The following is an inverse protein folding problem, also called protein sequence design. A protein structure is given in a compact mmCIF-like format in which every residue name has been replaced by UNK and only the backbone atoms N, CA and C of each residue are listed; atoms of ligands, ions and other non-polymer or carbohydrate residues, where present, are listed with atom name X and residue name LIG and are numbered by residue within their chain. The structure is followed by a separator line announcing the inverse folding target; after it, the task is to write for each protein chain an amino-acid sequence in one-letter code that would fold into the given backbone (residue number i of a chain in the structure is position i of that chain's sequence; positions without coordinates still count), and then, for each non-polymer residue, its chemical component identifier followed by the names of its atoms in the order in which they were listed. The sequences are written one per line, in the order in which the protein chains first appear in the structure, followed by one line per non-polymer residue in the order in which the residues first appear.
data_IF_399248708393
#
_entry.id   IF_399248708393
#
_cell.length_a   1.000
_cell.length_b   1.000
_cell.length_c   1.000
_cell.angle_alpha   90.00
_cell.angle_beta   90.00
_cell.angle_gamma   90.00
#
_symmetry.space_group_name_H-M   'P 1'
#
loop_
_entity.id
_entity.type
_entity.pdbx_description
1 polymer ?
#
# COMPACT_ATOMS: atom_id res chain seq x y z
N UNK A 1 -13.83 11.40 -5.97
CA UNK A 1 -13.07 12.47 -5.31
C UNK A 1 -13.03 12.80 -4.16
N UNK A 2 -12.33 12.81 -3.25
CA UNK A 2 -12.67 13.49 -1.75
C UNK A 2 -11.61 14.46 -1.43
N UNK A 3 -12.14 15.66 -0.21
CA UNK A 3 -10.88 16.52 0.05
C UNK A 3 -10.11 15.69 1.10
N UNK A 4 -8.43 15.97 1.12
CA UNK A 4 -7.62 15.59 2.14
C UNK A 4 -8.19 16.39 3.68
N UNK A 5 -8.46 16.44 4.55
CA UNK A 5 -8.92 16.85 5.70
C UNK A 5 -7.64 17.69 6.54
N UNK A 6 -6.33 17.35 6.12
CA UNK A 6 -5.34 17.36 6.79
C UNK A 6 -4.60 18.66 5.81
N UNK A 7 -4.33 17.95 4.39
CA UNK A 7 -3.87 18.28 3.44
C UNK A 7 -4.10 19.71 2.62
N UNK A 8 -5.82 19.85 3.08
CA UNK A 8 -7.05 20.48 2.63
C UNK A 8 -7.08 20.46 0.77
N UNK A 9 -6.66 19.36 0.39
CA UNK A 9 -6.47 19.14 -1.42
C UNK A 9 -7.47 18.65 -1.68
N UNK A 10 -8.21 18.47 -3.02
CA UNK A 10 -9.00 17.42 -3.63
C UNK A 10 -8.26 16.70 -3.99
N UNK A 11 -8.59 14.88 -3.95
CA UNK A 11 -7.91 14.29 -4.53
C UNK A 11 -8.37 12.83 -4.38
N UNK A 12 -7.49 11.68 -4.49
CA UNK A 12 -8.23 10.46 -4.30
C UNK A 12 -6.70 9.74 -3.33
N UNK A 13 -7.29 8.52 -2.43
CA UNK A 13 -6.36 8.04 -1.87
C UNK A 13 -5.77 6.81 -2.09
N UNK A 14 -4.81 6.23 -2.25
CA UNK A 14 -4.67 4.61 -2.20
C UNK A 14 -4.71 3.65 -0.92
N UNK A 15 -4.90 2.93 -0.84
CA UNK A 15 -4.83 1.67 -0.06
C UNK A 15 -4.10 0.71 -0.57
N UNK A 16 -3.22 -0.03 0.10
CA UNK A 16 -2.75 -1.04 -0.58
C UNK A 16 -2.41 -2.19 0.13
N UNK A 17 -2.38 -3.53 -0.31
CA UNK A 17 -1.96 -4.72 1.03
C UNK A 17 -0.58 -5.03 0.13
N UNK A 18 0.80 -5.36 0.83
CA UNK A 18 2.45 -4.91 0.16
C UNK A 18 2.79 -6.43 0.97
N UNK A 19 3.55 -7.39 0.45
CA UNK A 19 4.17 -7.98 1.10
C UNK A 19 5.38 -7.90 1.56
N UNK A 20 6.29 -8.88 2.14
CA UNK A 20 7.44 -8.46 2.53
C UNK A 20 9.04 -7.69 1.70
N UNK A 21 8.41 -7.86 0.38
CA UNK A 21 9.49 -7.81 -0.62
C UNK A 21 9.22 -6.19 -1.13
N UNK A 22 8.06 -5.62 -0.63
CA UNK A 22 7.46 -4.68 -1.47
C UNK A 22 6.87 -4.95 -2.30
N UNK A 23 6.41 -5.78 -2.78
CA UNK A 23 5.45 -6.32 -3.95
C UNK A 23 3.59 -5.47 -4.04
N UNK A 24 2.96 -4.80 -4.18
CA UNK A 24 1.89 -4.76 -4.11
C UNK A 24 0.68 -5.92 -4.81
N UNK A 25 0.24 -6.60 -3.61
CA UNK A 25 -0.76 -7.50 -3.81
C UNK A 25 -2.07 -7.32 -4.07
N UNK A 26 -2.62 -6.20 -3.73
CA UNK A 26 -3.90 -5.93 -3.64
C UNK A 26 -3.70 -3.72 -3.59
N UNK A 27 -4.66 -3.52 -4.44
CA UNK A 27 -4.40 -1.81 -4.22
C UNK A 27 -6.13 -1.36 -4.26
N UNK A 28 -6.45 -0.20 -3.89
CA UNK A 28 -7.43 0.30 -4.25
C UNK A 28 -7.49 1.86 -4.05
N UNK A 29 -8.55 2.46 -4.70
CA UNK A 29 -8.24 4.08 -4.93
C UNK A 29 -9.36 4.78 -4.69
N UNK A 30 -9.68 5.17 -3.32
CA UNK A 30 -10.88 5.79 -2.71
C UNK A 30 -10.57 7.16 -2.95
N UNK A 31 -11.78 8.14 -2.69
CA UNK A 31 -12.23 9.33 -2.23
C UNK A 31 -11.21 10.05 -1.08
N UNK A 32 -9.60 11.18 -1.10
CA UNK A 32 -9.46 11.31 -0.38
C UNK A 32 -9.99 11.51 1.34
N UNK A 33 -11.08 11.89 1.53
CA UNK A 33 -11.48 11.75 2.91
C UNK A 33 -11.89 10.27 3.16
N UNK A 34 -12.06 9.52 2.60
CA UNK A 34 -12.22 8.31 3.27
C UNK A 34 -11.43 7.63 4.43
N UNK A 35 -11.33 7.27 5.41
CA UNK A 35 -10.92 6.77 6.51
C UNK A 35 -10.28 5.67 6.53
N UNK A 36 -8.89 5.56 6.93
CA UNK A 36 -7.88 4.25 6.18
C UNK A 36 -8.50 2.97 6.99
N UNK A 37 -9.48 2.42 8.14
CA UNK A 37 -9.94 1.75 8.67
C UNK A 37 -11.33 1.38 7.45
N UNK A 38 -12.34 2.38 6.89
CA UNK A 38 -13.02 1.76 5.59
C UNK A 38 -12.61 1.51 4.49
N UNK A 39 -11.28 1.79 4.41
CA UNK A 39 -10.70 1.60 2.88
C UNK A 39 -10.03 0.03 2.76
N UNK A 40 -9.68 -0.14 4.39
CA UNK A 40 -8.96 -1.85 4.71
C UNK A 40 -9.53 -2.84 3.71
N UNK A 41 -11.08 -3.31 4.23
CA UNK A 41 -11.79 -4.45 3.71
C UNK A 41 -11.67 -4.51 2.12
N UNK A 42 -11.45 -2.90 1.64
CA UNK A 42 -11.64 -3.05 -0.25
C UNK A 42 -10.23 -3.99 -0.67
N UNK A 43 -8.73 -3.77 0.38
CA UNK A 43 -8.13 -4.54 -0.27
C UNK A 43 -7.75 -6.25 0.41
N UNK A 44 -8.18 -6.32 1.71
CA UNK A 44 -8.31 -7.07 2.62
C UNK A 44 -9.24 -8.09 1.96
N UNK A 45 -10.73 -8.56 1.90
CA UNK A 45 -11.85 -9.10 1.88
C UNK A 45 -11.56 -10.14 0.53
N UNK A 46 -11.66 -9.65 -0.45
CA UNK A 46 -11.22 -10.39 -1.75
C UNK A 46 -9.60 -10.71 -1.71
N UNK A 47 -8.87 -10.26 -1.10
CA UNK A 47 -7.48 -11.29 -1.10
C UNK A 47 -7.43 -12.30 0.23
N UNK A 48 -8.15 -12.24 0.81
CA UNK A 48 -7.93 -13.24 1.95
C UNK A 48 -9.27 -14.48 1.43
N UNK A 49 -10.13 -14.00 0.88
CA UNK A 49 -10.93 -15.25 0.32
C UNK A 49 -10.24 -16.06 -0.93
N UNK A 50 -9.26 -15.54 -1.36
CA UNK A 50 -8.69 -15.95 -2.40
C UNK A 50 -6.82 -16.71 -1.81
N UNK A 51 -6.92 -16.48 -0.87
CA UNK A 51 -5.28 -16.82 -0.15
C UNK A 51 -5.37 -17.45 1.39
N UNK A 52 -5.81 -18.28 1.68
CA UNK A 52 -6.49 -18.74 2.88
C UNK A 52 -4.55 -19.07 4.21
N UNK A 53 -3.36 -18.84 2.86
CA UNK A 53 -2.05 -18.83 3.66
C UNK A 53 -1.75 -17.58 4.34
N UNK A 54 -2.53 -16.76 4.18
CA UNK A 54 -1.86 -15.36 5.02
C UNK A 54 -1.92 -15.85 6.01
N UNK A 55 -1.19 -15.06 7.06
CA UNK A 55 -0.92 -15.49 8.66
C UNK A 55 -1.23 -14.53 9.23
N UNK A 56 -0.02 -13.52 9.07
CA UNK A 56 -0.29 -12.33 9.71
C UNK A 56 -0.33 -11.12 9.15
N UNK A 57 -0.87 -9.55 9.36
CA UNK A 57 -0.95 -8.39 8.35
C UNK A 57 -0.70 -7.30 9.68
N UNK A 58 0.19 -6.77 9.02
CA UNK A 58 0.77 -5.09 10.16
C UNK A 58 -0.18 -4.17 9.54
N UNK A 59 -0.64 -3.00 10.31
CA UNK A 59 -1.30 -1.73 9.33
C UNK A 59 -0.83 -1.03 10.77
N UNK A 60 -0.60 0.45 10.28
CA UNK A 60 -0.70 1.55 11.47
C UNK A 60 -1.76 1.91 12.07
N UNK A 61 -1.61 3.69 12.88
CA UNK A 61 -2.70 3.27 13.70
C UNK A 61 -3.88 3.98 13.12
N UNK A 62 -3.79 4.01 11.60
CA UNK A 62 -4.84 5.10 10.98
C UNK A 62 -6.30 3.76 10.87
N UNK A 63 -5.81 2.77 11.12
CA UNK A 63 -6.20 0.84 10.83
C UNK A 63 -7.07 0.73 12.02
N UNK A 64 -6.97 1.49 12.89
CA UNK A 64 -7.74 1.06 14.41
C UNK A 64 -9.21 0.52 14.62
N UNK A 65 -9.87 0.05 14.60
CA UNK A 65 -10.89 -0.29 15.20
C UNK A 65 -10.98 -2.16 15.02
N UNK A 66 -12.68 -1.93 14.68
CA UNK A 66 -13.40 -3.56 14.70
C UNK A 66 -12.54 -4.44 13.57
N UNK A 67 -11.81 -4.21 13.07
CA UNK A 67 -11.50 -5.04 12.05
C UNK A 67 -10.41 -6.35 12.27
N UNK A 68 -9.73 -5.73 13.26
CA UNK A 68 -8.82 -6.94 13.86
C UNK A 68 -9.59 -8.35 14.48
N UNK A 69 -10.88 -7.95 15.19
CA UNK A 69 -11.46 -9.11 15.73
C UNK A 69 -11.98 -9.58 14.66
N UNK A 70 -12.51 -9.05 13.51
CA UNK A 70 -13.59 -9.87 12.42
C UNK A 70 -12.73 -10.62 11.62
N UNK A 71 -11.20 -10.10 11.39
CA UNK A 71 -10.25 -10.63 10.37
C UNK A 71 -9.71 -12.04 11.29
N UNK A 72 -9.44 -12.39 11.92
CA UNK A 72 -9.18 -13.47 13.07
C UNK A 72 -10.07 -14.67 13.18
N UNK A 73 -11.40 -13.90 13.58
CA UNK A 73 -12.65 -15.13 13.61
C UNK A 73 -13.08 -15.76 12.46
N UNK A 74 -13.00 -14.68 11.29
CA UNK A 74 -13.46 -15.36 9.61
C UNK A 74 -12.37 -16.42 8.75
N UNK A 75 -11.03 -15.68 9.22
CA UNK A 75 -9.87 -15.54 8.11
C UNK A 75 -8.77 -16.21 8.84
N UNK A 76 -8.72 -16.37 10.58
CA UNK A 76 -7.31 -16.51 11.04
C UNK A 76 -6.24 -15.60 10.79
N UNK A 77 -6.56 -14.72 10.76
CA UNK A 77 -5.52 -13.64 10.28
C UNK A 77 -5.45 -12.82 11.67
N UNK A 78 -3.59 -13.03 12.17
CA UNK A 78 -3.40 -11.99 12.79
C UNK A 78 -3.42 -10.78 12.50
N UNK A 79 -3.98 -9.64 12.88
CA UNK A 79 -4.04 -8.66 12.09
C UNK A 79 -3.26 -7.33 13.61
N UNK A 80 -2.07 -6.96 13.11
CA UNK A 80 -1.63 -5.43 14.57
C UNK A 80 -1.29 -4.55 13.90
N UNK A 81 -2.29 -3.97 14.35
CA UNK A 81 -1.83 -2.21 14.75
C UNK A 81 -0.92 -1.56 15.09
N UNK A 82 0.37 -1.32 14.11
CA UNK A 82 1.72 -1.15 15.25
C UNK A 82 1.51 0.35 15.91
N UNK A 83 1.53 0.20 17.22
CA UNK A 83 1.22 1.45 17.79
C UNK A 83 2.63 2.50 17.83
N UNK A 84 2.21 4.23 17.93
CA UNK A 84 3.64 4.65 18.67
C UNK A 84 3.43 4.46 19.76
N UNK A 85 4.74 4.27 20.76
CA UNK A 85 4.75 3.84 21.94
C UNK A 85 5.37 5.26 23.00
N UNK A 86 6.20 6.32 21.76
CA UNK A 86 6.96 6.84 22.69
C UNK A 86 7.27 8.36 22.34
N UNK A 87 6.86 9.28 22.87
CA UNK A 87 6.95 10.82 22.59
C UNK A 87 9.00 11.29 21.68
N UNK A 88 8.06 11.37 20.20
CA UNK A 88 9.61 11.63 19.34
C UNK A 88 9.34 10.01 18.02
N UNK A 89 10.71 10.10 17.93
CA UNK A 89 10.83 9.11 16.73
C UNK A 89 11.04 8.00 17.26
N UNK A 90 10.23 6.67 16.83
CA UNK A 90 10.18 5.56 17.12
C UNK A 90 10.12 4.72 16.00
N UNK A 91 11.21 3.82 15.69
CA UNK A 91 11.22 2.81 14.41
C UNK A 91 9.95 1.73 14.52
N UNK A 92 9.19 2.15 13.39
CA UNK A 92 8.16 1.11 13.36
C UNK A 92 8.75 -0.04 12.48
N UNK A 93 8.73 -0.91 13.08
CA UNK A 93 9.00 -2.14 12.28
C UNK A 93 8.26 -2.53 11.00
N UNK A 94 9.36 -3.00 9.73
CA UNK A 94 8.39 -3.34 8.61
C UNK A 94 8.21 -2.31 7.86
N UNK A 95 7.40 -0.56 8.94
CA UNK A 95 6.66 0.48 7.89
C UNK A 95 7.65 0.97 6.58
N UNK A 96 9.18 0.57 7.02
CA UNK A 96 9.75 1.19 6.02
C UNK A 96 9.58 0.89 4.55
N UNK A 97 9.21 -0.97 4.37
CA UNK A 97 8.60 -1.77 3.41
C UNK A 97 7.68 -1.10 2.60
N UNK A 98 6.67 -0.48 3.26
CA UNK A 98 5.50 -0.10 2.46
C UNK A 98 5.68 1.54 1.92
N UNK A 99 6.64 2.50 2.88
CA UNK A 99 7.55 3.80 2.23
C UNK A 99 7.91 3.44 1.28
N UNK A 100 9.10 2.32 1.15
CA UNK A 100 10.25 2.20 0.08
C UNK A 100 8.83 1.75 -1.37
N UNK A 101 8.01 0.81 -0.59
CA UNK A 101 7.04 0.83 -1.93
C UNK A 101 6.39 2.07 -2.65
N UNK A 102 6.03 2.50 -1.88
CA UNK A 102 5.48 4.02 -2.66
C UNK A 102 6.10 4.87 -2.99
N UNK A 103 7.46 5.13 -2.63
CA UNK A 103 8.51 5.50 -3.38
C UNK A 103 8.75 5.34 -5.05
N UNK A 104 8.73 3.95 -4.87
CA UNK A 104 8.93 3.19 -6.21
C UNK A 104 7.32 3.33 -7.33
N UNK A 105 6.66 3.92 -6.59
CA UNK A 105 5.12 4.06 -7.51
C UNK A 105 5.14 5.48 -8.06
N UNK A 106 5.49 6.38 -6.74
CA UNK A 106 5.62 8.00 -7.06
C UNK A 106 6.88 8.02 -8.21
N UNK A 107 7.94 7.33 -8.26
CA UNK A 107 8.64 7.62 -8.97
C UNK A 107 8.23 6.94 -10.33
N UNK A 108 7.51 6.24 -10.61
CA UNK A 108 6.89 5.88 -12.35
C UNK A 108 5.95 7.19 -12.50
N UNK A 109 6.50 8.11 -13.61
CA UNK A 109 5.92 9.04 -14.11
C UNK A 109 4.36 8.87 -14.50
N UNK A 110 3.69 7.35 -14.48
CA UNK A 110 2.38 7.23 -14.20
C UNK A 110 1.66 7.63 -13.72
N UNK A 111 2.14 7.19 -12.62
CA UNK A 111 1.77 7.64 -11.23
C UNK A 111 2.37 8.83 -10.45
N UNK A 112 3.18 9.36 -10.68
CA UNK A 112 3.24 10.66 -10.05
C UNK A 112 2.65 11.59 -9.52
N UNK A 113 1.11 11.97 -10.65
CA UNK A 113 0.29 12.56 -10.10
C UNK A 113 -0.98 11.38 -10.96
N UNK A 114 -2.55 11.64 -10.42
CA UNK A 114 -3.70 11.05 -10.65
C UNK A 114 -4.00 11.62 -12.06
N UNK A 115 -3.83 10.97 -13.12
CA UNK A 115 -3.90 11.48 -14.72
C UNK A 115 -5.79 10.55 -14.49
N UNK A 116 -5.69 9.68 -14.42
CA UNK A 116 -6.83 9.00 -14.35
C UNK A 116 -8.50 9.12 -14.18
N UNK A 117 -8.83 9.34 -15.00
CA UNK A 117 -10.17 9.41 -14.73
C UNK A 117 -11.21 8.42 -14.47
N UNK A 118 -11.03 7.53 -14.07
CA UNK A 118 -11.28 6.44 -13.12
C UNK A 118 -10.21 5.52 -12.26
N UNK A 119 -11.08 5.26 -11.05
CA UNK A 119 -10.00 4.96 -10.07
C UNK A 119 -9.29 3.51 -10.29
N UNK A 120 -10.14 2.50 -10.88
CA UNK A 120 -9.73 1.60 -11.48
C UNK A 120 -8.73 1.42 -12.34
N UNK A 121 -8.71 2.35 -13.64
CA UNK A 121 -7.40 2.53 -14.32
C UNK A 121 -6.19 3.15 -13.62
N UNK A 122 -6.30 3.73 -12.51
CA UNK A 122 -5.35 4.02 -11.84
C UNK A 122 -4.61 2.88 -10.78
N UNK A 123 -5.57 1.90 -10.13
CA UNK A 123 -5.52 0.99 -9.97
C UNK A 123 -4.74 -0.24 -10.78
N UNK A 124 -4.85 -0.23 -12.24
CA UNK A 124 -4.44 -0.80 -12.78
C UNK A 124 -3.25 -0.69 -13.52
N UNK A 125 -2.94 1.03 -13.26
CA UNK A 125 -1.12 1.85 -13.60
C UNK A 125 -0.78 1.08 -12.41
N UNK A 126 -1.08 0.59 -11.01
CA UNK A 126 -0.32 0.33 -9.80
C UNK A 126 0.38 -1.33 -10.10
N UNK A 127 -0.50 -1.96 -10.68
CA UNK A 127 -0.48 -3.27 -11.05
C UNK A 127 0.65 -2.99 -12.04
N UNK A 128 0.29 -2.73 -13.34
CA UNK A 128 1.58 -2.62 -14.55
C UNK A 128 2.81 -2.09 -14.36
N UNK A 129 2.94 -1.16 -12.69
CA UNK A 129 4.03 -0.64 -12.37
C UNK A 129 4.64 -1.87 -11.92
N UNK A 130 4.00 -2.74 -10.82
CA UNK A 130 4.47 -3.29 -10.06
C UNK A 130 5.14 -4.73 -11.06
N UNK A 131 4.30 -4.85 -12.18
CA UNK A 131 4.92 -5.94 -12.93
C UNK A 131 6.08 -5.48 -13.72
N UNK A 132 6.45 -4.19 -14.27
CA UNK A 132 7.92 -3.95 -14.86
C UNK A 132 8.63 -3.60 -13.80
N UNK A 133 8.53 -3.67 -12.51
CA UNK A 133 9.40 -3.67 -11.41
C UNK A 133 9.77 -5.01 -10.82
N UNK A 134 8.75 -6.18 -11.07
CA UNK A 134 9.21 -7.76 -11.02
C UNK A 134 9.96 -8.00 -12.13
N UNK A 135 9.77 -7.88 -13.00
CA UNK A 135 10.38 -8.60 -14.88
C UNK A 135 11.82 -7.94 -14.57
N UNK A 136 11.91 -6.24 -14.06
CA UNK A 136 13.67 -5.96 -13.93
C UNK A 136 14.13 -6.68 -12.44
N UNK A 137 13.67 -7.21 -12.20
CA UNK A 137 14.37 -8.36 -10.84
C UNK A 137 14.37 -9.39 -11.07
N UNK A 138 13.78 -10.50 -11.98
CA UNK A 138 13.66 -11.83 -12.59
C UNK A 138 15.05 -11.61 -13.63
N UNK A 139 14.83 -10.57 -14.75
CA UNK A 139 16.37 -10.25 -15.50
C UNK A 139 17.59 -10.31 -15.10
N UNK A 140 17.24 -9.44 -13.52
CA UNK A 140 18.80 -8.67 -12.93
C UNK A 140 18.62 -7.58 -14.03
N UNK A 141 17.78 -6.58 -14.92
CA UNK A 141 18.27 -5.83 -15.18
C UNK A 141 17.59 -4.32 -14.90
N UNK A 142 18.55 -4.04 -13.92
CA UNK A 142 18.70 -2.92 -12.98
C UNK A 142 19.47 -1.79 -13.96
N UNK A 143 19.22 -0.65 -13.73
CA UNK A 143 19.93 0.62 -14.10
C UNK A 143 20.98 0.75 -12.97
N UNK A 144 22.25 0.22 -13.05
CA UNK A 144 23.25 0.80 -12.67
C UNK A 144 23.79 1.83 -12.64
N UNK A 145 23.44 2.78 -11.49
CA UNK A 145 24.42 4.05 -12.34
C UNK A 145 26.40 3.71 -12.11
N UNK A 146 26.24 3.91 -13.27
CA UNK A 146 28.07 3.73 -13.15
C UNK A 146 29.21 4.79 -12.68
N UNK A 147 29.85 4.63 -11.68
CA UNK A 147 30.39 5.33 -11.26
C UNK A 147 31.43 6.45 -12.11
N UNK A 148 31.85 6.03 -13.50
CA UNK A 148 32.30 6.42 -14.48
C UNK A 148 31.55 7.78 -15.51
N UNK A 149 30.31 8.30 -14.67
CA UNK A 149 29.52 9.57 -15.24
C UNK A 149 29.23 10.38 -14.51
N UNK A 150 30.54 10.77 -13.31
CA UNK A 150 30.12 11.72 -12.34
C UNK A 150 31.48 12.54 -12.53
#
# INVERSE_FOLDING_TARGET
MGIDGFKKIKGRKRTALVDVLGLVLKCYVGAANQADVKAAPCVLLSYLEMHERMAKILADQGYQGNLEEDLEAVYGVEFEVVTHKRRGFSVQAKRWIVERTWAWLDNNRGLSRDYERLAENYEGMVYAAMIRLMLRRLENNRRRWKKEDA
#
